data_IF_543851449081
#
_entry.id   IF_543851449081
#
_cell.length_a   1.000
_cell.length_b   1.000
_cell.length_c   1.000
_cell.angle_alpha   90.00
_cell.angle_beta   90.00
_cell.angle_gamma   90.00
#
_symmetry.space_group_name_H-M   'P 1'
#
loop_
_entity.id
_entity.type
_entity.pdbx_description
1 polymer ?
#
# COMPACT_ATOMS: atom_id res chain seq x y z
N UNK A 1 31.52 -7.70 20.49
CA UNK A 1 32.93 -6.80 20.26
C UNK A 1 32.61 -6.81 18.95
N UNK A 2 32.35 -5.86 18.30
CA UNK A 2 32.15 -5.37 16.81
C UNK A 2 33.48 -4.00 16.84
N UNK A 3 34.53 -4.20 15.98
CA UNK A 3 35.70 -3.59 15.67
C UNK A 3 36.48 -3.03 16.56
N UNK A 4 36.72 -4.11 17.87
CA UNK A 4 37.51 -4.14 18.94
C UNK A 4 37.05 -3.18 20.34
N UNK A 5 36.03 -2.35 20.23
CA UNK A 5 35.32 -1.76 20.90
C UNK A 5 34.04 -2.68 21.99
N UNK A 6 34.04 -1.59 23.12
CA UNK A 6 33.05 -2.40 24.45
C UNK A 6 31.96 -1.95 23.60
N UNK A 7 30.97 -2.76 23.36
CA UNK A 7 29.42 -2.94 23.44
C UNK A 7 29.11 -2.85 24.68
N UNK A 8 27.96 -2.11 25.06
CA UNK A 8 26.04 -2.56 25.97
C UNK A 8 25.20 -2.55 25.19
N UNK A 9 24.74 -3.53 25.18
CA UNK A 9 23.78 -3.76 24.33
C UNK A 9 22.26 -3.53 25.38
N UNK A 10 21.52 -2.63 25.20
CA UNK A 10 20.20 -2.65 26.25
C UNK A 10 18.79 -3.16 25.05
N UNK A 11 18.47 -4.18 25.11
CA UNK A 11 17.02 -4.90 24.68
C UNK A 11 15.78 -4.01 24.92
N UNK A 12 15.15 -4.01 24.45
CA UNK A 12 13.39 -3.67 25.23
C UNK A 12 12.23 -3.98 24.36
N UNK A 13 11.49 -4.54 24.80
CA UNK A 13 10.35 -5.21 23.63
C UNK A 13 9.33 -3.61 23.63
N UNK A 14 9.03 -3.59 22.36
CA UNK A 14 7.98 -2.31 22.77
C UNK A 14 6.03 -3.31 22.83
N UNK A 15 5.21 -2.70 23.29
CA UNK A 15 3.70 -3.33 23.62
C UNK A 15 3.12 -2.32 23.71
N UNK A 16 1.57 -2.18 22.79
CA UNK A 16 0.91 -0.94 22.86
C UNK A 16 0.79 -0.13 21.69
N UNK A 17 1.87 0.12 21.15
CA UNK A 17 2.25 1.62 20.77
C UNK A 17 3.51 1.10 19.45
N UNK A 18 3.10 1.86 18.45
CA UNK A 18 3.92 2.00 17.05
C UNK A 18 5.26 2.06 17.38
N UNK A 19 6.01 0.80 17.04
CA UNK A 19 7.55 1.03 17.07
C UNK A 19 8.27 2.02 16.81
N UNK A 20 7.95 2.54 15.27
CA UNK A 20 8.59 3.41 14.55
C UNK A 20 8.46 5.19 15.99
N UNK A 21 7.26 5.30 16.28
CA UNK A 21 6.90 6.10 16.96
C UNK A 21 7.83 6.52 18.20
N UNK A 22 7.98 4.80 18.88
CA UNK A 22 8.57 4.66 20.27
C UNK A 22 10.09 4.73 20.00
N UNK A 23 10.43 4.73 18.97
CA UNK A 23 12.07 5.15 18.85
C UNK A 23 12.42 6.14 18.42
N UNK A 24 11.18 6.88 17.85
CA UNK A 24 11.74 8.31 17.96
C UNK A 24 11.29 9.56 18.80
N UNK A 25 10.84 8.56 20.51
CA UNK A 25 10.49 9.47 21.60
C UNK A 25 12.22 8.99 22.14
N UNK A 26 12.41 7.66 22.01
CA UNK A 26 13.69 7.37 22.26
C UNK A 26 15.25 8.07 21.89
N UNK A 27 15.12 8.18 20.46
CA UNK A 27 15.72 8.88 20.00
C UNK A 27 15.74 10.45 19.96
N UNK A 28 14.79 11.12 20.43
CA UNK A 28 14.99 12.59 21.13
C UNK A 28 15.10 12.42 22.50
N UNK A 29 15.08 11.38 23.42
CA UNK A 29 15.33 11.42 24.71
C UNK A 29 17.06 11.20 24.82
N UNK A 30 17.52 10.28 23.91
CA UNK A 30 19.11 10.00 23.49
C UNK A 30 19.39 11.56 23.44
N UNK A 31 18.93 12.38 22.25
CA UNK A 31 19.82 13.72 22.14
C UNK A 31 19.69 14.85 23.57
N UNK A 32 19.37 14.53 24.41
CA UNK A 32 19.08 15.39 25.44
C UNK A 32 20.15 14.79 26.51
N UNK A 33 20.86 13.49 26.05
CA UNK A 33 22.09 13.03 27.29
C UNK A 33 23.29 13.35 26.85
N UNK A 34 24.38 13.88 27.44
CA UNK A 34 25.07 13.99 27.29
C UNK A 34 26.35 12.79 27.19
N UNK A 35 26.76 12.23 26.05
CA UNK A 35 27.95 11.18 25.77
C UNK A 35 28.87 11.29 26.46
N UNK A 36 29.84 10.94 26.93
CA UNK A 36 30.98 10.64 27.61
C UNK A 36 32.21 10.99 25.99
N UNK A 37 32.82 11.58 25.71
CA UNK A 37 33.81 11.68 24.34
C UNK A 37 34.34 10.44 24.42
N UNK A 38 33.94 9.69 22.78
CA UNK A 38 34.30 8.52 22.24
C UNK A 38 32.99 7.46 22.51
N UNK A 39 32.40 7.70 22.80
CA UNK A 39 30.72 7.29 23.18
C UNK A 39 29.75 7.32 22.29
N UNK A 40 29.25 6.52 21.10
CA UNK A 40 28.15 6.61 20.14
C UNK A 40 27.32 5.58 20.60
N UNK A 41 25.76 5.93 20.19
CA UNK A 41 25.06 5.17 20.81
C UNK A 41 24.22 4.61 19.22
N UNK A 42 24.23 3.27 19.12
CA UNK A 42 23.50 3.23 17.78
C UNK A 42 22.24 2.42 17.96
N UNK A 43 21.07 2.67 17.19
CA UNK A 43 19.71 2.38 17.61
C UNK A 43 19.72 1.09 16.46
N UNK A 44 19.72 -0.22 16.86
CA UNK A 44 19.66 -1.18 15.73
C UNK A 44 18.52 -2.43 16.14
N UNK A 45 18.46 -3.59 15.24
CA UNK A 45 17.66 -4.91 15.62
C UNK A 45 16.03 -4.48 14.82
N UNK A 46 15.57 -5.05 15.23
CA UNK A 46 13.51 -5.36 14.34
C UNK A 46 13.16 -3.57 13.89
N UNK A 47 14.19 -2.44 14.47
CA UNK A 47 13.37 -0.90 13.98
C UNK A 47 13.81 -1.15 12.41
N UNK A 48 15.74 -1.23 12.35
CA UNK A 48 16.01 -0.97 11.84
C UNK A 48 15.76 -1.67 10.12
N UNK A 49 15.68 -2.94 10.29
CA UNK A 49 15.51 -3.72 9.63
C UNK A 49 13.91 -3.56 9.25
N UNK A 50 13.24 -3.47 9.56
CA UNK A 50 11.71 -2.66 9.51
C UNK A 50 11.17 -1.32 8.62
N UNK A 51 12.25 -0.53 9.02
CA UNK A 51 12.39 1.10 8.70
C UNK A 51 13.17 0.71 7.15
N UNK A 52 14.06 0.03 6.70
CA UNK A 52 14.54 -0.18 5.88
C UNK A 52 14.10 -0.98 4.64
N UNK A 53 12.94 -2.30 5.01
CA UNK A 53 11.97 -2.62 4.41
C UNK A 53 10.64 -1.47 4.13
N UNK A 54 10.32 -1.40 4.84
CA UNK A 54 9.09 -0.47 4.97
C UNK A 54 9.78 1.01 3.23
N UNK A 55 11.05 1.76 3.77
CA UNK A 55 11.14 2.14 2.67
C UNK A 55 11.80 1.45 1.57
N UNK A 56 12.10 0.65 1.20
CA UNK A 56 12.48 -0.24 -0.06
C UNK A 56 10.89 -0.78 -0.58
N UNK A 57 10.31 -0.88 0.35
CA UNK A 57 8.39 -1.35 -0.08
C UNK A 57 8.17 -0.32 -1.29
N UNK A 58 7.97 0.96 -0.38
CA UNK A 58 7.44 2.16 -1.07
C UNK A 58 8.16 2.28 -2.12
N UNK A 59 8.90 2.64 -2.22
CA UNK A 59 10.14 2.19 -3.41
C UNK A 59 9.59 1.61 -4.46
N UNK A 60 9.50 0.36 -4.07
CA UNK A 60 9.12 -0.95 -5.54
C UNK A 60 8.16 -0.45 -5.77
N UNK A 61 6.96 0.03 -4.80
CA UNK A 61 5.23 0.11 -4.98
C UNK A 61 5.38 1.02 -5.80
N UNK A 62 6.08 2.23 -5.39
CA UNK A 62 6.23 3.57 -6.47
C UNK A 62 6.12 3.16 -8.21
N UNK A 63 7.66 2.26 -8.06
CA UNK A 63 7.75 1.93 -9.67
C UNK A 63 6.83 1.24 -10.00
N UNK A 64 6.24 0.22 -9.37
CA UNK A 64 5.21 -0.80 -10.01
C UNK A 64 3.87 -0.20 -10.14
N UNK A 65 3.38 1.06 -9.41
CA UNK A 65 2.56 1.76 -9.73
C UNK A 65 2.95 3.18 -11.39
N UNK A 66 3.72 3.03 -11.46
CA UNK A 66 4.00 3.81 -12.85
C UNK A 66 4.51 2.94 -14.01
N UNK A 67 4.76 1.61 -13.62
CA UNK A 67 4.92 0.30 -14.60
C UNK A 67 3.57 0.18 -15.24
N UNK A 68 2.54 0.47 -14.21
CA UNK A 68 1.12 -0.40 -14.26
C UNK A 68 0.57 0.89 -15.06
N UNK A 69 0.50 1.77 -14.45
CA UNK A 69 -0.05 3.13 -15.32
C UNK A 69 0.62 2.90 -17.51
N UNK A 70 1.96 2.86 -17.29
CA UNK A 70 2.51 2.56 -18.47
C UNK A 70 1.93 1.20 -19.23
N UNK A 71 1.57 0.37 -18.49
CA UNK A 71 1.30 -1.12 -19.51
C UNK A 71 -0.72 -0.62 -19.71
N UNK A 72 -1.36 -0.23 -18.90
CA UNK A 72 -2.91 -0.03 -19.02
C UNK A 72 -2.53 1.17 -20.37
N UNK A 73 -1.86 2.31 -20.03
CA UNK A 73 -1.95 3.26 -20.96
C UNK A 73 -1.63 2.38 -23.00
N UNK A 74 -0.48 1.45 -22.62
CA UNK A 74 -0.06 1.14 -23.88
C UNK A 74 -1.33 -0.18 -23.88
N UNK A 75 -2.27 -0.64 -23.20
CA UNK A 75 -3.58 -1.96 -23.60
C UNK A 75 -4.59 -1.05 -23.17
N UNK A 76 -4.77 0.14 -23.42
CA UNK A 76 -6.16 0.43 -23.84
C UNK A 76 -6.08 1.59 -25.03
N UNK A 77 -4.67 1.88 -25.03
CA UNK A 77 -4.40 2.84 -26.01
C UNK A 77 -4.84 4.29 -25.90
N UNK A 78 -5.27 4.63 -24.57
CA UNK A 78 -5.81 5.81 -23.81
C UNK A 78 -4.96 6.28 -23.02
N UNK A 79 -4.42 7.00 -22.61
CA UNK A 79 -4.15 7.88 -21.34
C UNK A 79 -5.40 7.95 -20.19
N UNK A 80 -6.27 8.63 -20.68
CA UNK A 80 -7.29 8.77 -20.07
C UNK A 80 -8.21 7.46 -19.32
N UNK A 81 -7.84 6.48 -20.20
CA UNK A 81 -8.99 5.17 -19.33
C UNK A 81 -7.56 4.73 -18.76
N UNK A 82 -6.61 4.60 -18.99
CA UNK A 82 -5.47 4.13 -17.86
C UNK A 82 -5.30 5.22 -16.52
N UNK A 83 -5.93 6.36 -16.81
CA UNK A 83 -6.03 7.38 -15.55
C UNK A 83 -7.46 6.68 -15.06
N UNK A 84 -8.52 6.90 -15.39
CA UNK A 84 -9.63 5.85 -14.74
C UNK A 84 -9.79 5.04 -13.78
N UNK A 85 -8.85 4.37 -14.01
CA UNK A 85 -8.56 2.60 -13.56
C UNK A 85 -7.76 3.73 -12.56
N UNK A 86 -6.42 4.07 -13.05
CA UNK A 86 -5.66 4.52 -12.09
C UNK A 86 -6.62 5.58 -10.32
N UNK A 87 -7.31 6.34 -10.52
CA UNK A 87 -8.20 7.18 -9.80
C UNK A 87 -8.86 5.84 -8.84
N UNK A 88 -9.17 4.72 -9.11
CA UNK A 88 -9.69 3.62 -8.43
C UNK A 88 -8.93 3.34 -7.23
N UNK A 89 -7.56 3.71 -7.21
CA UNK A 89 -6.54 2.86 -6.48
C UNK A 89 -6.60 3.88 -5.13
N UNK A 90 -6.59 5.18 -5.04
CA UNK A 90 -6.91 5.99 -4.14
C UNK A 90 -8.28 5.50 -3.03
N UNK A 91 -9.33 5.81 -4.22
CA UNK A 91 -10.84 4.90 -3.46
C UNK A 91 -10.67 3.59 -2.24
N UNK A 92 -10.07 2.74 -3.15
CA UNK A 92 -9.51 1.17 -2.82
C UNK A 92 -8.58 1.40 -1.01
N UNK A 93 -7.96 2.75 -1.51
CA UNK A 93 -7.21 2.85 -0.15
C UNK A 93 -8.01 3.45 1.37
N UNK A 94 -8.89 4.14 0.84
CA UNK A 94 -9.96 4.54 2.08
C UNK A 94 -9.97 3.52 2.78
N UNK A 95 -10.90 2.64 2.42
CA UNK A 95 -11.29 1.17 3.18
C UNK A 95 -9.94 1.10 3.76
N UNK A 96 -8.71 0.64 3.15
CA UNK A 96 -8.00 0.01 3.84
C UNK A 96 -7.35 1.05 4.74
N UNK A 97 -7.04 2.56 5.13
CA UNK A 97 -6.72 3.34 6.08
C UNK A 97 -7.69 3.33 6.95
N UNK A 98 -9.31 3.26 6.77
CA UNK A 98 -10.31 3.03 7.75
C UNK A 98 -10.08 1.88 8.45
N UNK A 99 -9.53 0.42 7.93
CA UNK A 99 -9.19 -0.54 8.72
C UNK A 99 -7.79 -0.36 9.77
N UNK A 100 -7.28 -0.04 9.44
CA UNK A 100 -6.08 0.41 9.81
C UNK A 100 -6.80 1.41 10.72
N UNK A 101 -7.18 2.41 11.19
CA UNK A 101 -7.51 3.31 12.24
C UNK A 101 -8.41 2.38 13.24
N UNK A 102 -9.33 1.67 12.51
CA UNK A 102 -10.32 0.92 14.04
C UNK A 102 -8.90 -0.43 14.34
N UNK A 103 -8.03 -0.61 13.51
CA UNK A 103 -7.28 -1.52 14.83
C UNK A 103 -6.14 -1.01 15.30
N UNK A 104 -6.25 0.16 15.69
CA UNK A 104 -5.10 1.13 16.39
C UNK A 104 -3.71 1.96 15.77
N UNK A 105 -3.78 2.00 14.66
CA UNK A 105 -3.19 3.05 13.92
C UNK A 105 -1.92 2.44 13.17
N UNK A 106 -1.37 0.80 13.67
CA UNK A 106 -0.09 0.48 13.52
C UNK A 106 0.01 0.16 12.43
N UNK A 107 0.66 1.73 11.54
CA UNK A 107 1.52 0.90 9.93
C UNK A 107 3.08 0.00 10.43
N UNK A 108 2.49 -1.44 9.92
CA UNK A 108 3.44 -2.10 10.23
C UNK A 108 4.29 -2.66 8.60
N UNK A 109 5.09 -3.80 8.58
CA UNK A 109 5.42 -3.93 7.10
C UNK A 109 4.53 -4.81 6.59
N UNK A 110 3.50 -5.36 6.99
CA UNK A 110 2.24 -6.42 7.03
C UNK A 110 1.03 -5.26 6.22
N UNK A 111 1.08 -4.19 6.96
CA UNK A 111 -0.03 -3.15 6.53
C UNK A 111 0.51 -2.77 5.08
N UNK A 112 1.63 -2.33 4.97
CA UNK A 112 2.15 -1.76 3.56
C UNK A 112 1.85 -3.21 2.38
N UNK A 113 2.25 -4.44 2.87
CA UNK A 113 2.08 -5.41 2.05
C UNK A 113 0.67 -5.90 1.43
N UNK A 114 -0.31 -5.18 2.59
CA UNK A 114 -1.61 -5.40 2.29
C UNK A 114 -2.07 -4.61 1.69
N UNK A 115 -1.65 -3.28 1.55
CA UNK A 115 -2.14 -2.20 0.55
C UNK A 115 -1.19 -2.36 -0.97
N UNK A 116 -0.12 -2.74 -1.12
CA UNK A 116 0.52 -3.25 -2.04
C UNK A 116 -0.65 -4.74 -2.80
N UNK A 117 -1.14 -5.51 -1.75
CA UNK A 117 -2.32 -6.30 -2.66
C UNK A 117 -3.49 -5.52 -2.77
N UNK A 118 -4.47 -4.92 -2.12
CA UNK A 118 -5.11 -4.13 -2.20
C UNK A 118 -5.44 -3.81 -3.36
N UNK A 119 -4.15 -2.83 -4.06
CA UNK A 119 -3.59 -2.27 -5.30
C UNK A 119 -3.79 -3.20 -6.43
N UNK A 120 -3.59 -4.41 -6.19
CA UNK A 120 -3.45 -5.21 -6.99
C UNK A 120 -5.14 -6.03 -7.41
N UNK A 121 -5.56 -5.94 -6.63
CA UNK A 121 -6.93 -6.41 -6.82
C UNK A 121 -7.96 -5.03 -7.16
N UNK A 122 -7.45 -4.05 -6.99
CA UNK A 122 -8.46 -2.64 -7.23
C UNK A 122 -8.02 -2.35 -9.00
N UNK A 123 -6.94 -2.67 -8.95
CA UNK A 123 -6.64 -2.72 -10.44
C UNK A 123 -7.55 -3.66 -11.12
N UNK A 124 -7.05 -4.82 -11.10
CA UNK A 124 -7.76 -5.83 -11.53
C UNK A 124 -9.50 -5.63 -12.14
N UNK A 125 -10.21 -5.17 -10.78
CA UNK A 125 -11.42 -4.95 -10.56
C UNK A 125 -11.45 -3.50 -11.87
N UNK A 126 -10.92 -2.52 -11.60
CA UNK A 126 -11.19 -1.48 -12.67
C UNK A 126 -10.56 -1.78 -14.31
N UNK A 127 -9.42 -2.74 -14.13
CA UNK A 127 -9.29 -2.97 -15.48
C UNK A 127 -10.58 -3.72 -16.42
N UNK A 128 -10.92 -4.35 -15.23
CA UNK A 128 -11.82 -5.46 -15.96
C UNK A 128 -13.30 -4.42 -16.74
N UNK A 129 -13.95 -3.62 -15.70
CA UNK A 129 -14.91 -2.85 -15.39
C UNK A 129 -14.58 -1.59 -16.87
N UNK A 130 -13.72 -1.37 -17.17
CA UNK A 130 -13.27 -0.51 -18.18
C UNK A 130 -13.37 -1.12 -19.26
N UNK A 131 -12.81 -2.20 -19.63
CA UNK A 131 -12.82 -3.07 -20.72
C UNK A 131 -13.98 -3.92 -20.91
N UNK A 132 -14.77 -4.02 -19.95
CA UNK A 132 -16.40 -4.06 -20.00
C UNK A 132 -17.62 -3.42 -20.57
N UNK A 133 -17.31 -2.01 -20.21
CA UNK A 133 -17.89 -1.18 -20.35
C UNK A 133 -17.18 -0.42 -22.21
N UNK A 134 -16.27 -1.00 -22.75
CA UNK A 134 -15.92 -0.46 -23.91
C UNK A 134 -16.51 -1.77 -25.09
N UNK A 135 -16.22 -3.02 -24.46
CA UNK A 135 -16.85 -4.13 -24.96
C UNK A 135 -18.46 -3.96 -25.46
N UNK A 136 -19.32 -3.46 -24.52
CA UNK A 136 -20.85 -2.89 -24.60
C UNK A 136 -20.70 -1.59 -25.81
N UNK A 137 -19.71 -0.88 -25.95
CA UNK A 137 -20.01 0.10 -26.22
C UNK A 137 -19.52 0.13 -28.03
N UNK A 138 -18.37 -0.81 -28.02
CA UNK A 138 -17.81 -1.19 -29.58
C UNK A 138 -18.52 -2.44 -30.27
N UNK A 139 -18.74 -3.03 -29.27
CA UNK A 139 -19.05 -4.62 -29.83
C UNK A 139 -20.88 -4.55 -30.47
N UNK A 140 -21.49 -4.48 -28.68
CA UNK A 140 -22.95 -4.36 -28.54
C UNK A 140 -23.34 -3.38 -28.94
N UNK A 141 -22.78 -1.82 -29.17
CA UNK A 141 -23.47 -1.03 -30.07
C UNK A 141 -24.08 -0.19 -29.03
N UNK A 142 -24.13 -0.14 -27.87
CA UNK A 142 -24.83 0.56 -26.79
C UNK A 142 -23.71 1.83 -27.21
N UNK A 143 -24.38 2.59 -27.85
CA UNK A 143 -24.40 4.31 -28.10
C UNK A 143 -24.06 5.33 -26.70
N UNK A 144 -25.29 4.65 -25.72
CA UNK A 144 -25.45 5.96 -24.95
C UNK A 144 -23.94 5.29 -23.88
N UNK A 145 -23.27 6.20 -23.19
CA UNK A 145 -21.94 5.69 -22.35
C UNK A 145 -22.89 5.76 -20.65
N UNK A 146 -23.96 6.79 -20.46
CA UNK A 146 -24.61 6.29 -19.45
C UNK A 146 -25.17 5.16 -18.99
N UNK A 147 -25.85 4.55 -20.66
CA UNK A 147 -26.14 3.21 -20.13
C UNK A 147 -25.17 1.85 -20.84
N UNK A 148 -24.19 2.43 -21.05
CA UNK A 148 -23.08 1.34 -21.46
C UNK A 148 -22.42 1.32 -19.79
N UNK A 149 -22.61 2.25 -19.17
CA UNK A 149 -21.69 2.68 -17.40
C UNK A 149 -22.69 1.84 -16.62
N UNK A 150 -24.24 1.82 -16.82
CA UNK A 150 -25.07 1.30 -15.99
C UNK A 150 -25.30 -0.06 -15.74
N UNK A 151 -25.41 -0.57 -17.11
CA UNK A 151 -25.40 -2.17 -17.64
C UNK A 151 -23.68 -3.13 -16.88
N UNK A 152 -22.36 -2.37 -17.93
CA UNK A 152 -21.34 -3.20 -17.37
C UNK A 152 -21.33 -2.56 -15.68
N UNK A 153 -21.80 -2.08 -14.35
CA UNK A 153 -22.04 -2.03 -13.43
C UNK A 153 -22.70 -2.68 -12.90
N UNK A 154 -23.68 -3.51 -13.49
CA UNK A 154 -24.71 -4.62 -12.99
C UNK A 154 -24.04 -5.84 -13.22
N UNK A 155 -23.52 -5.92 -14.62
CA UNK A 155 -23.05 -7.34 -15.12
C UNK A 155 -21.79 -7.66 -13.95
N UNK A 156 -21.25 -6.97 -13.97
CA UNK A 156 -20.42 -6.81 -12.81
C UNK A 156 -20.17 -6.68 -11.77
N UNK A 157 -20.80 -6.56 -11.13
CA UNK A 157 -21.39 -6.40 -9.56
C UNK A 157 -21.08 -8.32 -8.23
N UNK A 158 -21.96 -8.68 -9.59
CA UNK A 158 -21.41 -10.71 -8.70
C UNK A 158 -20.22 -10.56 -8.39
N UNK A 159 -19.30 -10.59 -9.65
CA UNK A 159 -18.01 -10.67 -10.12
C UNK A 159 -17.49 -10.62 -8.96
N UNK A 160 -17.18 -8.62 -9.13
CA UNK A 160 -16.77 -7.83 -8.04
C UNK A 160 -17.08 -8.41 -6.55
N UNK A 161 -18.24 -8.48 -5.89
CA UNK A 161 -18.53 -8.73 -5.16
C UNK A 161 -17.63 -10.42 -4.20
N UNK A 162 -17.77 -11.10 -4.80
CA UNK A 162 -17.60 -12.00 -5.10
C UNK A 162 -16.09 -12.78 -4.42
N UNK A 163 -15.06 -11.67 -5.31
CA UNK A 163 -13.73 -11.35 -5.35
C UNK A 163 -13.37 -10.46 -3.66
N UNK A 164 -14.25 -9.65 -3.49
CA UNK A 164 -14.41 -8.85 -1.94
C UNK A 164 -14.51 -9.54 -0.98
N UNK A 165 -15.49 -10.45 -1.18
CA UNK A 165 -15.58 -11.24 -0.19
C UNK A 165 -14.78 -12.46 0.36
N UNK A 166 -14.58 -13.38 -0.64
CA UNK A 166 -13.46 -14.12 -0.75
C UNK A 166 -11.87 -13.93 -0.34
N UNK A 167 -11.31 -12.54 -0.89
CA UNK A 167 -9.88 -11.59 -0.08
C UNK A 167 -10.35 -11.07 1.02
N UNK A 168 -11.90 -10.99 1.49
CA UNK A 168 -11.85 -10.36 3.27
C UNK A 168 -11.77 -11.84 4.38
N UNK A 169 -12.16 -13.01 3.69
CA UNK A 169 -12.30 -14.22 4.67
C UNK A 169 -11.00 -15.33 4.52
N UNK A 170 -10.07 -14.55 3.25
CA UNK A 170 -8.62 -15.26 3.72
C UNK A 170 -7.94 -14.81 4.41
#
# INVERSE_FOLDING_TARGET
RESVERMQLVMANVSGRDLGAVVADVETALKRIELPQGTHIELGGQFESAASASRTLLALGLIVLVGMFLLLRQAFRSSNDAALVMINLPLALVGGVIGLWLTGGILSVATIVGFITLFGIATRNGVMMVTHIKHLQDVEGVSDLTEAVRRGAEERLVPILMTAISAGLA
#
